data_IF_615238204898
#
_entry.id   IF_615238204898
#
_cell.length_a   1.000
_cell.length_b   1.000
_cell.length_c   1.000
_cell.angle_alpha   90.00
_cell.angle_beta   90.00
_cell.angle_gamma   90.00
#
_symmetry.space_group_name_H-M   'P 1'
#
loop_
_entity.id
_entity.type
_entity.pdbx_description
1 polymer ?
#
# COMPACT_ATOMS: atom_id res chain seq x y z
N UNK A 1 -17.02 -25.44 37.27
CA UNK A 1 -16.17 -23.80 37.52
C UNK A 1 -14.65 -24.50 37.94
N UNK A 2 -13.74 -24.77 36.94
CA UNK A 2 -12.59 -25.02 36.87
C UNK A 2 -11.68 -23.63 36.46
N UNK A 3 -11.15 -23.61 38.28
CA UNK A 3 -10.29 -22.23 38.42
C UNK A 3 -8.92 -22.43 37.96
N UNK A 4 -9.42 -21.68 36.80
CA UNK A 4 -7.70 -21.94 36.22
C UNK A 4 -6.65 -21.50 36.55
N UNK A 5 -5.92 -22.41 37.45
CA UNK A 5 -4.73 -22.30 38.23
C UNK A 5 -3.85 -21.53 37.57
N UNK A 6 -3.69 -20.07 36.76
CA UNK A 6 -2.46 -19.21 36.26
C UNK A 6 -1.68 -19.13 37.24
N UNK A 7 -1.23 -19.85 38.63
CA UNK A 7 -0.20 -19.59 39.45
C UNK A 7 1.56 -20.01 38.96
N UNK A 8 1.33 -20.76 37.95
CA UNK A 8 2.91 -20.83 37.67
C UNK A 8 3.05 -21.23 36.14
N UNK A 9 2.65 -20.13 35.56
CA UNK A 9 2.48 -20.10 33.59
C UNK A 9 4.15 -19.34 32.97
N UNK A 10 5.15 -20.47 33.20
CA UNK A 10 6.62 -20.03 32.98
C UNK A 10 6.37 -19.39 31.36
N UNK A 11 5.91 -19.61 30.55
CA UNK A 11 5.84 -18.82 29.64
C UNK A 11 5.20 -17.20 29.82
N UNK A 12 3.83 -17.29 30.41
CA UNK A 12 3.68 -16.02 30.83
C UNK A 12 4.52 -14.65 31.69
N UNK A 13 5.35 -15.07 32.53
CA UNK A 13 6.31 -14.70 32.90
C UNK A 13 7.65 -14.36 31.93
N UNK A 14 7.95 -15.04 30.77
CA UNK A 14 8.70 -14.93 29.93
C UNK A 14 8.64 -13.81 28.62
N UNK A 15 6.85 -14.14 28.81
CA UNK A 15 6.31 -12.89 27.70
C UNK A 15 6.04 -11.55 27.92
N UNK A 16 6.08 -11.23 29.86
CA UNK A 16 6.25 -10.43 30.19
C UNK A 16 7.37 -9.26 29.76
N UNK A 17 8.82 -10.32 29.85
CA UNK A 17 9.84 -9.76 29.80
C UNK A 17 9.91 -9.56 27.82
N UNK A 18 9.60 -10.13 26.99
CA UNK A 18 9.72 -10.00 25.98
C UNK A 18 8.84 -8.71 25.46
N UNK A 19 7.60 -8.18 26.22
CA UNK A 19 7.00 -6.93 26.13
C UNK A 19 7.80 -5.64 26.53
N UNK A 20 8.77 -5.65 27.70
CA UNK A 20 9.32 -5.07 27.89
C UNK A 20 10.49 -4.66 27.03
N UNK A 21 11.40 -5.63 26.36
CA UNK A 21 12.59 -5.31 25.83
C UNK A 21 11.92 -4.62 24.15
N UNK A 22 10.44 -5.30 24.07
CA UNK A 22 9.76 -4.86 22.67
C UNK A 22 8.68 -3.40 22.43
N UNK A 23 8.88 -2.63 24.05
CA UNK A 23 8.18 -1.66 24.15
C UNK A 23 7.41 -0.79 23.25
N UNK A 24 8.95 -0.37 22.49
CA UNK A 24 8.96 0.73 21.34
C UNK A 24 9.45 0.09 20.45
N UNK A 25 9.32 0.69 18.78
CA UNK A 25 9.92 -0.04 17.96
C UNK A 25 10.04 1.56 17.00
N UNK A 26 11.31 1.79 16.79
CA UNK A 26 11.40 3.66 15.72
C UNK A 26 10.91 2.76 13.93
N UNK A 27 10.28 4.23 14.04
CA UNK A 27 9.75 4.50 12.41
C UNK A 27 10.99 4.57 11.17
N UNK A 28 12.07 3.40 10.98
CA UNK A 28 13.16 3.67 10.05
C UNK A 28 12.68 3.73 8.27
N UNK A 29 11.22 2.74 8.05
CA UNK A 29 10.71 3.07 6.77
C UNK A 29 9.74 4.89 6.49
N UNK A 30 10.29 4.87 5.27
CA UNK A 30 9.62 6.23 4.61
C UNK A 30 9.03 5.50 3.82
N UNK A 31 7.83 6.30 3.49
CA UNK A 31 6.64 6.19 2.36
C UNK A 31 6.95 7.17 1.63
N UNK A 32 7.78 7.44 0.21
CA UNK A 32 7.87 8.77 -0.31
C UNK A 32 6.58 9.12 -1.21
N UNK A 33 5.75 8.29 -1.34
CA UNK A 33 4.56 8.74 -2.12
C UNK A 33 3.38 8.93 -1.31
N UNK A 34 3.45 8.60 -0.04
CA UNK A 34 2.17 9.78 0.93
C UNK A 34 3.11 10.06 1.61
N UNK A 35 4.34 10.37 1.86
CA UNK A 35 5.00 11.30 2.87
C UNK A 35 4.91 11.24 4.23
N UNK A 36 5.05 9.64 4.87
CA UNK A 36 4.76 9.25 5.68
C UNK A 36 5.78 8.45 6.32
N UNK A 37 6.40 8.43 7.61
CA UNK A 37 7.05 7.05 8.70
C UNK A 37 6.43 6.15 8.75
N UNK A 38 7.06 5.13 9.22
CA UNK A 38 6.53 4.01 9.61
C UNK A 38 7.38 2.81 10.22
N UNK A 39 7.29 2.04 11.09
CA UNK A 39 8.11 1.15 11.22
C UNK A 39 8.11 -0.22 10.46
N UNK A 40 9.00 -0.42 9.99
CA UNK A 40 9.13 -1.44 8.71
C UNK A 40 8.74 -2.86 9.44
N UNK A 41 8.36 -3.91 8.82
CA UNK A 41 8.49 -5.36 9.02
C UNK A 41 9.53 -5.86 9.54
N UNK A 42 10.68 -5.78 8.94
CA UNK A 42 12.30 -5.56 9.46
C UNK A 42 12.56 -5.61 10.98
N UNK A 43 12.37 -4.03 11.44
CA UNK A 43 12.49 -3.80 12.33
C UNK A 43 11.45 -4.15 13.91
N UNK A 44 10.22 -4.26 13.41
CA UNK A 44 9.29 -5.38 14.23
C UNK A 44 9.83 -6.90 14.44
N UNK A 45 9.95 -7.24 13.22
CA UNK A 45 10.42 -8.52 13.30
C UNK A 45 11.66 -8.96 13.98
N UNK A 46 12.93 -8.42 13.69
CA UNK A 46 14.46 -8.45 14.51
C UNK A 46 14.00 -8.12 15.82
N UNK A 47 13.22 -7.44 16.26
CA UNK A 47 13.35 -6.96 17.50
C UNK A 47 12.59 -7.92 18.57
N UNK A 48 11.53 -8.68 18.02
CA UNK A 48 10.80 -9.47 18.64
C UNK A 48 11.59 -10.46 18.74
N UNK A 49 11.76 -11.39 17.77
CA UNK A 49 12.97 -12.75 17.37
C UNK A 49 14.10 -12.59 18.18
N UNK A 50 14.69 -11.59 18.89
CA UNK A 50 16.25 -11.25 19.12
C UNK A 50 15.68 -11.58 20.75
N UNK A 51 14.14 -11.14 21.19
CA UNK A 51 13.76 -11.39 22.20
C UNK A 51 13.15 -12.00 22.68
N UNK A 52 12.49 -13.21 21.95
CA UNK A 52 11.75 -14.77 21.90
C UNK A 52 13.02 -15.46 22.12
N UNK A 53 13.71 -15.46 21.00
CA UNK A 53 15.29 -16.02 21.30
C UNK A 53 15.63 -15.83 22.52
N UNK A 54 16.13 -14.58 23.19
CA UNK A 54 16.93 -14.65 24.57
C UNK A 54 15.87 -15.16 25.31
N UNK A 55 14.53 -15.64 25.75
CA UNK A 55 13.65 -16.04 26.46
C UNK A 55 13.69 -17.53 26.76
N UNK A 56 13.74 -18.20 25.08
CA UNK A 56 13.82 -19.37 25.31
C UNK A 56 12.20 -20.10 24.44
N UNK A 57 11.89 -18.52 23.41
CA UNK A 57 10.63 -19.10 22.86
C UNK A 57 10.60 -19.19 21.64
N UNK A 58 10.00 -20.58 21.21
CA UNK A 58 10.09 -20.33 19.46
C UNK A 58 8.30 -20.23 19.36
N UNK A 59 8.96 -19.62 17.99
CA UNK A 59 7.59 -19.11 17.28
C UNK A 59 7.69 -19.61 15.66
N UNK A 60 6.58 -20.18 16.17
CA UNK A 60 5.67 -20.94 14.86
C UNK A 60 4.75 -19.82 14.03
N UNK A 61 4.68 -19.29 12.81
CA UNK A 61 4.01 -18.75 11.73
C UNK A 61 3.17 -19.48 10.60
N UNK A 62 2.08 -19.10 11.09
CA UNK A 62 1.26 -20.27 9.82
C UNK A 62 0.20 -19.24 9.15
N UNK A 63 0.37 -19.07 7.75
CA UNK A 63 -0.20 -17.95 7.34
C UNK A 63 -2.00 -19.02 6.65
N UNK A 64 -2.99 -18.68 6.34
CA UNK A 64 -3.92 -18.75 5.72
C UNK A 64 -4.26 -17.79 4.74
N UNK A 65 -4.45 -17.94 3.42
CA UNK A 65 -4.95 -17.10 2.38
C UNK A 65 -6.28 -17.05 2.67
N UNK A 66 -7.29 -15.94 2.84
CA UNK A 66 -8.60 -15.35 3.17
C UNK A 66 -9.37 -15.24 1.84
N UNK A 67 -8.54 -14.45 1.23
CA UNK A 67 -8.96 -13.82 -0.56
C UNK A 67 -7.69 -13.47 -0.99
N UNK A 68 -7.98 -14.01 -2.41
CA UNK A 68 -6.93 -13.31 -3.43
C UNK A 68 -7.82 -12.71 -4.51
N UNK A 69 -8.26 -11.37 -4.64
CA UNK A 69 -9.16 -10.82 -5.49
C UNK A 69 -8.52 -9.64 -6.67
N UNK A 70 -8.80 -9.84 -7.72
CA UNK A 70 -8.65 -8.87 -8.65
C UNK A 70 -9.37 -7.40 -8.53
N UNK A 71 -8.58 -6.33 -8.49
CA UNK A 71 -9.12 -5.03 -7.97
C UNK A 71 -9.04 -4.32 -8.98
N UNK A 72 -9.50 -2.85 -9.62
CA UNK A 72 -9.71 -2.21 -10.51
C UNK A 72 -8.92 -0.60 -9.71
N UNK A 73 -7.42 -0.43 -9.99
CA UNK A 73 -7.07 0.75 -9.43
C UNK A 73 -7.67 2.03 -9.85
N UNK A 74 -7.49 3.43 -9.47
CA UNK A 74 -7.61 4.61 -9.81
C UNK A 74 -7.36 4.83 -11.30
N UNK A 75 -6.75 3.87 -11.88
CA UNK A 75 -6.01 4.29 -13.32
C UNK A 75 -6.78 3.20 -14.24
N UNK A 76 -7.86 2.76 -13.56
CA UNK A 76 -8.16 1.51 -14.46
C UNK A 76 -7.43 -0.15 -14.86
N UNK A 77 -6.31 0.01 -14.28
CA UNK A 77 -5.54 -1.37 -14.19
C UNK A 77 -6.28 -2.53 -12.76
N UNK A 78 -5.67 -3.55 -13.77
CA UNK A 78 -6.07 -4.54 -12.66
C UNK A 78 -4.60 -4.57 -11.56
N UNK A 79 -5.25 -5.05 -10.39
CA UNK A 79 -3.99 -4.80 -9.18
C UNK A 79 -4.80 -6.30 -8.39
N UNK A 80 -3.98 -7.19 -7.94
CA UNK A 80 -3.97 -8.37 -6.90
C UNK A 80 -4.48 -7.78 -5.77
N UNK A 81 -5.59 -7.93 -4.72
CA UNK A 81 -5.68 -7.60 -3.75
C UNK A 81 -6.02 -8.90 -2.60
N UNK A 82 -5.18 -9.45 -1.62
CA UNK A 82 -4.88 -10.63 -1.09
C UNK A 82 -5.21 -10.38 0.19
N UNK A 83 -6.17 -11.07 1.47
CA UNK A 83 -5.99 -10.97 2.48
C UNK A 83 -5.45 -12.11 3.20
N UNK A 84 -4.96 -12.19 4.10
CA UNK A 84 -3.74 -13.36 5.05
C UNK A 84 -4.52 -13.27 6.52
N UNK A 85 -4.98 -14.47 6.85
CA UNK A 85 -4.93 -14.23 8.29
C UNK A 85 -3.45 -15.34 9.08
N UNK A 86 -2.74 -15.24 9.85
CA UNK A 86 -2.24 -15.39 10.59
C UNK A 86 -1.99 -16.03 11.90
N UNK A 87 -2.14 -17.19 11.83
CA UNK A 87 -2.03 -17.89 13.53
C UNK A 87 -0.56 -18.07 13.80
N UNK A 88 -0.21 -17.73 14.89
CA UNK A 88 0.81 -17.70 15.55
C UNK A 88 1.32 -18.20 16.74
N UNK A 89 2.01 -19.58 16.89
CA UNK A 89 2.11 -20.49 18.48
C UNK A 89 3.42 -19.98 18.72
N UNK A 90 2.96 -19.93 19.96
CA UNK A 90 4.40 -19.16 20.83
C UNK A 90 4.68 -20.49 21.50
N UNK A 91 5.97 -21.27 21.86
CA UNK A 91 6.21 -22.52 22.71
C UNK A 91 7.20 -22.17 23.55
N UNK A 92 7.20 -22.25 24.48
CA UNK A 92 8.23 -21.99 25.68
C UNK A 92 8.99 -23.88 25.42
N UNK A 93 10.60 -23.36 25.27
CA UNK A 93 11.23 -24.61 25.63
C UNK A 93 11.36 -25.15 26.62
N UNK A 94 11.22 -24.89 27.77
CA UNK A 94 11.79 -25.45 28.94
C UNK A 94 10.05 -26.25 29.23
N UNK A 95 9.16 -25.30 29.36
CA UNK A 95 7.63 -26.30 29.95
C UNK A 95 6.78 -26.78 28.69
N UNK A 96 7.07 -26.22 27.48
CA UNK A 96 6.27 -26.84 26.32
C UNK A 96 4.97 -26.31 26.83
N UNK A 97 4.75 -25.18 27.85
CA UNK A 97 3.45 -24.44 27.33
C UNK A 97 3.28 -23.32 26.36
N UNK A 98 2.09 -23.32 25.48
CA UNK A 98 1.69 -22.64 24.31
C UNK A 98 1.16 -21.23 24.73
N UNK A 99 1.19 -20.28 23.66
CA UNK A 99 0.30 -19.32 23.67
C UNK A 99 0.28 -19.25 21.96
N UNK A 100 -1.28 -18.80 21.53
CA UNK A 100 -1.60 -18.49 20.63
C UNK A 100 -1.77 -16.97 20.00
N UNK A 101 -1.16 -16.61 19.29
CA UNK A 101 -1.11 -15.37 18.69
C UNK A 101 -2.30 -15.09 17.28
N UNK A 102 -2.76 -14.39 17.03
CA UNK A 102 -3.40 -14.25 15.82
C UNK A 102 -3.35 -12.91 15.00
N UNK A 103 -3.47 -12.53 13.59
CA UNK A 103 -3.34 -11.13 13.34
C UNK A 103 -3.85 -11.70 11.46
N UNK A 104 -4.63 -10.30 10.73
CA UNK A 104 -4.46 -10.07 10.01
C UNK A 104 -4.14 -8.95 8.86
N UNK A 105 -3.83 -9.14 7.96
CA UNK A 105 -2.84 -8.10 6.58
C UNK A 105 -3.38 -8.26 5.32
N UNK A 106 -3.83 -7.17 4.75
CA UNK A 106 -4.11 -7.02 3.14
C UNK A 106 -2.74 -6.49 2.61
N UNK A 107 -2.93 -7.27 1.52
CA UNK A 107 -1.86 -6.74 0.50
C UNK A 107 -2.34 -6.37 -0.61
N UNK A 108 -1.60 -5.11 -1.76
CA UNK A 108 -2.04 -4.47 -3.04
C UNK A 108 -0.98 -4.78 -3.83
N UNK A 109 -1.13 -5.22 -4.99
CA UNK A 109 0.27 -5.36 -5.84
C UNK A 109 -0.52 -5.80 -7.20
N UNK A 110 0.89 -4.75 -8.25
CA UNK A 110 -0.24 -4.81 -9.75
C UNK A 110 0.81 -6.12 -10.11
N UNK A 111 1.23 -7.00 -9.53
CA UNK A 111 1.80 -8.27 -9.97
C UNK A 111 1.90 -9.34 -8.95
N UNK A 112 2.67 -9.96 -8.91
CA UNK A 112 2.55 -10.95 -7.96
C UNK A 112 3.02 -11.36 -6.23
N UNK A 113 3.17 -10.15 -6.10
CA UNK A 113 3.43 -9.93 -4.27
C UNK A 113 2.58 -9.08 -3.20
N UNK A 114 0.97 -9.59 -4.06
CA UNK A 114 0.15 -9.34 -3.14
C UNK A 114 -0.06 -10.29 -1.65
N UNK A 115 -0.25 -11.57 -2.11
CA UNK A 115 -0.09 -12.59 -1.00
C UNK A 115 1.10 -12.43 0.28
N UNK A 116 2.63 -12.16 -0.37
CA UNK A 116 3.62 -11.62 0.79
C UNK A 116 3.46 -10.32 1.00
N UNK A 117 3.28 -9.44 0.59
CA UNK A 117 2.97 -7.79 1.60
C UNK A 117 1.98 -8.66 2.56
N UNK A 118 0.20 -9.13 1.99
CA UNK A 118 -0.27 -9.32 3.12
C UNK A 118 0.30 -10.37 4.38
N UNK A 119 0.67 -11.36 4.41
CA UNK A 119 1.58 -12.36 4.85
C UNK A 119 2.51 -11.30 5.87
N UNK A 120 3.22 -10.31 5.26
CA UNK A 120 3.92 -9.36 6.10
C UNK A 120 3.29 -8.62 6.59
N UNK A 121 2.45 -7.94 6.32
CA UNK A 121 1.50 -6.86 7.31
C UNK A 121 1.28 -8.03 8.37
N UNK A 122 0.46 -9.04 8.38
CA UNK A 122 -0.24 -10.12 8.72
C UNK A 122 0.35 -10.08 9.87
N UNK A 123 2.09 -11.20 10.29
CA UNK A 123 2.58 -11.02 11.09
C UNK A 123 3.65 -9.73 12.08
N UNK A 124 3.66 -8.66 11.37
CA UNK A 124 3.59 -7.75 12.08
C UNK A 124 2.43 -6.87 12.59
N UNK A 125 1.75 -6.86 12.32
CA UNK A 125 0.71 -6.60 13.22
C UNK A 125 -0.09 -7.13 14.15
N UNK A 126 0.47 -8.56 13.94
CA UNK A 126 0.19 -9.35 14.86
C UNK A 126 0.70 -9.13 16.35
N UNK A 127 2.17 -9.30 15.60
CA UNK A 127 3.60 -8.55 17.38
C UNK A 127 3.18 -7.58 18.07
N UNK A 128 2.96 -6.70 16.97
CA UNK A 128 3.00 -5.16 17.24
C UNK A 128 1.47 -4.88 18.32
N UNK A 129 0.17 -5.60 18.15
CA UNK A 129 -0.85 -5.04 18.84
C UNK A 129 -0.46 -6.71 20.23
N UNK A 130 -0.36 -7.90 19.86
CA UNK A 130 -0.40 -8.92 21.04
C UNK A 130 0.84 -8.47 21.88
N UNK A 131 2.09 -7.95 21.97
CA UNK A 131 2.87 -7.06 22.60
C UNK A 131 2.61 -5.59 22.85
N UNK A 132 1.90 -5.00 22.69
CA UNK A 132 1.62 -3.74 22.79
C UNK A 132 2.85 -2.97 22.29
N UNK A 133 3.29 -3.34 21.31
CA UNK A 133 4.48 -2.30 20.53
C UNK A 133 4.41 -0.72 20.22
N UNK A 134 4.60 0.00 20.74
CA UNK A 134 4.09 1.72 20.31
C UNK A 134 5.42 1.65 19.43
N UNK A 135 5.21 3.02 18.11
CA UNK A 135 5.80 3.20 17.31
C UNK A 135 5.96 4.83 17.10
N UNK A 136 5.32 5.43 18.33
CA UNK A 136 5.46 6.93 18.62
C UNK A 136 4.44 7.31 17.81
N UNK A 137 2.93 6.79 16.94
CA UNK A 137 1.75 7.75 16.39
C UNK A 137 0.78 6.76 17.10
N UNK A 138 -0.31 8.12 17.10
CA UNK A 138 -1.65 7.79 17.68
C UNK A 138 -2.27 7.57 16.00
N UNK A 139 -2.32 5.99 15.63
CA UNK A 139 -3.42 6.03 14.45
C UNK A 139 -4.41 6.84 14.30
N UNK A 140 -5.00 7.24 15.03
CA UNK A 140 -6.42 8.00 15.34
C UNK A 140 -6.00 9.33 14.73
N UNK A 141 -4.75 9.95 15.10
CA UNK A 141 -4.57 11.45 14.68
C UNK A 141 -4.21 11.82 13.25
N UNK A 142 -4.83 10.74 12.65
CA UNK A 142 -4.83 11.09 11.06
C UNK A 142 -5.79 12.39 10.78
N UNK A 143 -5.58 13.82 10.90
CA UNK A 143 -6.26 14.73 11.00
C UNK A 143 -7.03 14.85 9.27
N UNK A 144 -5.78 14.30 8.35
CA UNK A 144 -5.45 14.72 7.23
C UNK A 144 -6.39 14.23 5.88
N UNK A 145 -7.18 12.64 6.89
CA UNK A 145 -7.71 11.66 6.59
C UNK A 145 -9.52 12.26 6.66
N UNK A 146 -9.32 12.20 7.37
CA UNK A 146 -10.89 13.19 8.21
C UNK A 146 -10.84 14.01 7.78
N UNK A 147 -10.00 15.10 7.68
CA UNK A 147 -10.68 16.42 6.92
C UNK A 147 -11.25 16.30 5.26
N UNK A 148 -10.27 15.19 4.79
CA UNK A 148 -11.08 15.05 3.25
C UNK A 148 -12.19 14.17 3.21
N UNK A 149 -12.76 13.18 4.25
CA UNK A 149 -13.72 12.92 4.09
C UNK A 149 -15.17 13.67 4.81
N UNK A 150 -14.58 14.50 5.35
CA UNK A 150 -15.80 15.20 5.50
C UNK A 150 -15.87 16.64 4.58
N UNK A 151 -15.20 17.00 3.57
CA UNK A 151 -15.79 17.37 2.51
C UNK A 151 -16.57 17.18 1.96
N UNK A 152 -17.75 18.04 1.66
CA UNK A 152 -18.95 17.69 0.49
C UNK A 152 -18.73 17.65 -0.95
N UNK A 153 -19.16 16.63 -1.66
CA UNK A 153 -18.26 16.09 -3.02
C UNK A 153 -18.89 17.78 -3.64
N UNK A 154 -19.22 18.51 -3.92
CA UNK A 154 -18.69 19.94 -4.57
C UNK A 154 -17.95 20.87 -3.97
N UNK A 155 -17.36 20.75 -3.04
CA UNK A 155 -15.88 21.65 -2.26
C UNK A 155 -15.01 20.45 -3.36
N UNK A 156 -15.20 19.14 -3.25
CA UNK A 156 -13.87 18.08 -3.20
C UNK A 156 -13.84 18.47 -5.10
N UNK A 157 -15.26 18.80 -6.10
CA UNK A 157 -14.71 19.20 -7.11
C UNK A 157 -14.62 20.29 -7.80
N UNK A 158 -14.78 21.47 -6.69
CA UNK A 158 -14.34 22.97 -7.14
C UNK A 158 -13.10 23.07 -6.46
N UNK A 159 -11.78 22.17 -5.77
CA UNK A 159 -10.83 22.02 -5.37
C UNK A 159 -9.90 21.65 -6.01
N UNK A 160 -10.54 20.26 -7.00
CA UNK A 160 -9.69 19.75 -7.83
C UNK A 160 -9.67 20.41 -9.52
N UNK A 161 -10.47 21.59 -9.81
CA UNK A 161 -10.62 22.36 -10.86
C UNK A 161 -9.77 23.55 -10.44
N UNK A 162 -9.77 23.96 -8.94
CA UNK A 162 -8.64 25.33 -8.87
C UNK A 162 -7.43 25.25 -8.78
N UNK A 163 -6.79 23.60 -8.56
CA UNK A 163 -5.76 22.51 -8.84
C UNK A 163 -5.34 22.62 -10.59
N UNK A 164 -6.33 22.44 -10.55
CA UNK A 164 -6.16 22.30 -12.36
C UNK A 164 -5.61 23.63 -12.77
N UNK A 165 -6.25 24.93 -12.52
CA UNK A 165 -5.94 25.89 -13.16
C UNK A 165 -4.80 27.07 -12.32
N UNK A 166 -4.23 26.45 -11.06
CA UNK A 166 -3.20 26.94 -10.56
C UNK A 166 -1.90 26.11 -10.71
N UNK A 167 -1.84 25.69 -11.59
CA UNK A 167 -0.27 25.26 -12.16
C UNK A 167 -0.07 26.49 -12.36
N UNK A 168 1.46 26.95 -12.00
CA UNK A 168 2.03 27.49 -12.71
C UNK A 168 2.36 27.65 -13.89
N UNK A 169 1.76 28.33 -15.05
CA UNK A 169 1.97 28.38 -16.25
C UNK A 169 3.55 28.52 -16.22
N UNK A 170 3.51 27.83 -16.48
CA UNK A 170 5.70 28.20 -17.15
C UNK A 170 5.29 28.44 -18.80
N UNK A 171 5.47 29.61 -18.85
CA UNK A 171 5.73 30.64 -19.81
C UNK A 171 6.69 29.79 -20.78
N UNK A 172 6.53 29.09 -21.39
CA UNK A 172 7.09 28.83 -22.69
C UNK A 172 6.67 29.55 -23.33
N UNK A 173 6.94 30.36 -23.80
CA UNK A 173 6.52 30.77 -24.78
C UNK A 173 6.94 29.96 -26.31
N UNK A 174 5.65 29.34 -26.47
CA UNK A 174 5.72 28.41 -27.90
C UNK A 174 5.45 29.25 -29.15
N UNK A 175 7.11 30.03 -29.25
CA UNK A 175 6.81 29.98 -30.82
C UNK A 175 6.22 28.88 -31.66
N UNK A 176 5.34 29.29 -32.55
CA UNK A 176 4.66 29.62 -33.42
C UNK A 176 5.09 28.91 -34.56
N UNK A 177 5.90 27.82 -34.27
CA UNK A 177 6.21 27.21 -35.60
C UNK A 177 5.09 26.63 -36.50
N UNK A 178 4.49 27.05 -36.97
CA UNK A 178 3.09 26.25 -38.21
C UNK A 178 3.68 25.79 -38.72
N UNK A 179 3.38 24.20 -38.72
CA UNK A 179 3.85 23.50 -39.74
C UNK A 179 2.65 23.23 -41.05
N UNK A 180 1.55 24.27 -40.66
CA UNK A 180 0.58 24.23 -41.86
C UNK A 180 -0.19 22.60 -41.85
N UNK A 181 0.29 21.58 -41.46
CA UNK A 181 -0.25 20.29 -41.42
C UNK A 181 -1.61 20.27 -40.93
N UNK A 182 -2.56 20.04 -42.13
CA UNK A 182 -3.82 19.57 -41.73
C UNK A 182 -4.52 18.10 -41.84
N UNK A 183 -5.20 17.69 -41.23
CA UNK A 183 -5.47 16.36 -41.38
C UNK A 183 -6.76 16.04 -42.59
N UNK A 184 -6.27 14.83 -43.78
CA UNK A 184 -6.46 15.17 -44.73
C UNK A 184 -8.14 14.43 -44.79
N UNK A 185 -8.58 14.05 -43.79
CA UNK A 185 -9.45 13.35 -43.60
C UNK A 185 -10.90 14.64 -43.24
N UNK A 186 -10.76 15.42 -42.15
CA UNK A 186 -11.50 16.47 -42.09
C UNK A 186 -11.09 17.63 -42.37
N UNK A 187 -9.45 18.18 -42.36
CA UNK A 187 -8.96 19.86 -42.25
C UNK A 187 -8.45 20.39 -41.16
N UNK A 188 -8.70 19.25 -40.17
CA UNK A 188 -8.33 20.21 -39.22
C UNK A 188 -6.97 20.18 -39.20
N UNK A 189 -6.27 21.76 -38.38
CA UNK A 189 -4.82 21.67 -37.98
C UNK A 189 -4.29 20.44 -37.26
N UNK A 190 -3.38 19.88 -37.12
CA UNK A 190 -2.34 19.15 -36.72
C UNK A 190 -1.26 18.93 -35.97
N UNK A 191 -0.92 18.80 -34.77
CA UNK A 191 0.17 19.32 -34.45
C UNK A 191 1.80 18.65 -34.41
N UNK A 192 3.26 18.85 -34.44
CA UNK A 192 3.79 18.21 -34.91
C UNK A 192 4.09 16.61 -34.58
N UNK A 193 3.65 16.75 -33.36
CA UNK A 193 3.68 15.31 -32.48
C UNK A 193 2.80 14.18 -33.08
N UNK A 194 1.47 14.71 -33.58
CA UNK A 194 0.24 14.11 -33.46
C UNK A 194 0.67 13.46 -35.52
N UNK A 195 1.46 14.66 -35.88
CA UNK A 195 1.22 14.71 -37.36
C UNK A 195 2.77 13.01 -37.59
N UNK A 196 3.73 13.34 -36.78
CA UNK A 196 4.72 12.54 -36.58
C UNK A 196 4.38 10.77 -36.47
N UNK A 197 3.30 10.72 -35.07
CA UNK A 197 3.02 9.42 -34.83
C UNK A 197 1.85 9.38 -36.35
N UNK A 198 1.01 9.65 -36.45
CA UNK A 198 0.27 9.84 -37.37
C UNK A 198 0.93 9.07 -38.72
N UNK A 199 1.70 9.91 -39.39
CA UNK A 199 2.98 9.27 -40.10
C UNK A 199 3.79 8.06 -40.69
N UNK A 200 3.94 8.15 -39.42
CA UNK A 200 4.65 6.51 -38.90
C UNK A 200 4.37 5.04 -39.08
N UNK A 201 2.83 5.64 -38.29
CA UNK A 201 1.79 4.23 -38.28
C UNK A 201 0.59 4.60 -39.70
N UNK A 202 0.25 5.58 -40.14
CA UNK A 202 -0.99 5.81 -41.27
C UNK A 202 -0.97 5.92 -42.20
N UNK A 203 0.49 6.44 -42.41
CA UNK A 203 1.44 6.89 -43.92
C UNK A 203 0.39 7.88 -44.03
N UNK A 204 -0.08 8.85 -43.51
CA UNK A 204 -1.27 10.28 -44.09
C UNK A 204 -1.11 10.65 -42.71
N UNK A 205 -1.33 12.08 -42.81
CA UNK A 205 -1.42 12.88 -42.06
C UNK A 205 -3.21 13.27 -41.43
N UNK A 206 -3.61 12.35 -40.52
CA UNK A 206 -4.74 12.36 -39.49
C UNK A 206 -4.81 12.59 -38.00
N UNK A 207 -5.99 13.70 -37.87
CA UNK A 207 -5.97 13.90 -36.53
C UNK A 207 -6.17 13.14 -35.66
N UNK A 208 -6.22 13.14 -33.98
CA UNK A 208 -6.49 12.12 -33.12
C UNK A 208 -8.08 11.27 -33.05
N UNK A 209 -8.82 12.01 -33.55
CA UNK A 209 -10.23 11.39 -33.80
C UNK A 209 -10.12 10.99 -35.12
N UNK A 210 -9.52 11.73 -36.09
CA UNK A 210 -9.67 10.45 -37.23
C UNK A 210 -9.02 9.29 -37.28
N UNK A 211 -8.09 9.03 -36.56
CA UNK A 211 -7.15 8.03 -36.04
C UNK A 211 -7.82 6.72 -35.73
N UNK A 212 -8.30 7.33 -34.68
CA UNK A 212 -9.86 6.39 -33.62
C UNK A 212 -10.55 5.62 -34.86
N UNK A 213 -10.96 6.39 -35.96
CA UNK A 213 -12.21 6.25 -36.68
C UNK A 213 -11.61 5.18 -37.60
N UNK A 214 -10.55 5.57 -37.82
CA UNK A 214 -9.57 4.28 -39.21
C UNK A 214 -9.51 3.12 -37.70
N UNK A 215 -8.37 3.22 -36.80
CA UNK A 215 -8.34 1.58 -36.14
C UNK A 215 -10.07 1.21 -35.67
N UNK A 216 -10.86 1.93 -35.78
CA UNK A 216 -12.31 0.78 -35.05
C UNK A 216 -12.70 -0.07 -36.85
N UNK A 217 -12.08 0.76 -37.99
CA UNK A 217 -12.72 -0.11 -39.14
C UNK A 217 -11.92 -1.21 -39.74
N UNK A 218 -10.57 -1.28 -39.03
CA UNK A 218 -9.58 -2.71 -39.30
C UNK A 218 -9.61 -3.99 -38.24
#
# INVERSE_FOLDING_TARGET
METNNFSNAKIAEKLVKVMQECSFVPKNGTNTFHNYKYATAEDVLSAVNKSLARYGIACIAIPTIESNIDVLNKSGNIEHLATVSMHIQLIDSESAETVDLYGVGSGQDAGDKAVMKAQTAAIKYAFMLSFCIATGDDPEADAGTDERNYEEPQQRYQRQTARKNNSPATNSEHENDGTGAVCVACGREITPKVLQYSLARYKRPLCMECQKKEHRAA
#
